data_IF_805546206762
#
_entry.id   IF_805546206762
#
_cell.length_a   1.000
_cell.length_b   1.000
_cell.length_c   1.000
_cell.angle_alpha   90.00
_cell.angle_beta   90.00
_cell.angle_gamma   90.00
#
_symmetry.space_group_name_H-M   'P 1'
#
loop_
_entity.id
_entity.type
_entity.pdbx_description
1 polymer ?
#
# COMPACT_ATOMS: atom_id res chain seq x y z
N UNK A 1 -19.30 29.80 14.06
CA UNK A 1 -18.78 30.59 13.14
C UNK A 1 -18.20 29.84 11.96
N UNK A 2 -19.31 30.33 10.53
CA UNK A 2 -19.07 29.00 9.29
C UNK A 2 -18.12 29.61 8.36
N UNK A 3 -16.77 29.21 8.51
CA UNK A 3 -15.94 29.84 7.43
C UNK A 3 -16.55 29.50 6.11
N UNK A 4 -16.94 30.40 4.95
CA UNK A 4 -17.14 30.11 4.00
C UNK A 4 -15.66 30.06 2.93
N UNK A 5 -16.13 28.67 2.52
CA UNK A 5 -15.34 28.16 1.54
C UNK A 5 -15.33 28.77 0.14
N UNK A 6 -13.99 29.92 0.15
CA UNK A 6 -13.67 30.87 -0.85
C UNK A 6 -13.77 29.92 -2.51
N UNK A 7 -14.40 29.34 -2.88
CA UNK A 7 -13.64 29.17 -4.50
C UNK A 7 -12.98 30.43 -5.28
N UNK A 8 -11.49 29.65 -4.94
CA UNK A 8 -10.61 30.80 -5.77
C UNK A 8 -10.73 30.43 -6.92
N UNK A 9 -10.73 31.84 -8.15
CA UNK A 9 -10.96 30.60 -9.26
C UNK A 9 -9.65 30.42 -10.09
N UNK A 10 -9.82 29.16 -10.45
CA UNK A 10 -8.93 28.22 -11.06
C UNK A 10 -8.68 29.06 -12.16
N UNK A 11 -7.64 29.80 -12.03
CA UNK A 11 -6.79 30.18 -13.41
C UNK A 11 -6.36 29.52 -14.54
N UNK A 12 -7.69 29.02 -15.32
CA UNK A 12 -7.51 28.69 -16.52
C UNK A 12 -6.38 28.64 -17.59
N UNK A 13 -4.85 28.38 -17.40
CA UNK A 13 -4.45 28.79 -18.44
C UNK A 13 -4.48 28.27 -19.69
N UNK A 14 -5.08 29.04 -20.84
CA UNK A 14 -5.39 28.59 -22.15
C UNK A 14 -3.96 28.61 -22.67
N UNK A 15 -3.60 27.71 -23.65
CA UNK A 15 -2.21 27.44 -24.10
C UNK A 15 -2.66 27.56 -25.28
N UNK A 16 -2.06 28.87 -25.93
CA UNK A 16 -2.24 28.92 -27.00
C UNK A 16 -1.20 28.45 -28.45
N UNK A 17 -1.76 27.56 -28.82
CA UNK A 17 -0.88 26.95 -29.79
C UNK A 17 0.04 27.57 -30.79
N UNK A 18 1.54 27.32 -30.61
CA UNK A 18 2.58 28.16 -31.25
C UNK A 18 2.56 26.55 -31.97
N UNK A 19 2.32 26.71 -33.87
CA UNK A 19 2.47 26.58 -34.79
C UNK A 19 3.63 25.19 -34.76
N UNK A 20 4.65 24.93 -33.70
CA UNK A 20 5.47 24.36 -33.12
C UNK A 20 4.52 23.07 -32.67
N UNK A 21 4.93 21.76 -33.82
CA UNK A 21 4.26 20.56 -32.64
C UNK A 21 5.27 20.90 -31.34
N UNK A 22 4.34 20.53 -30.14
CA UNK A 22 5.00 21.06 -28.72
C UNK A 22 5.20 19.36 -28.61
N UNK A 23 6.34 19.15 -28.52
CA UNK A 23 6.66 17.64 -28.44
C UNK A 23 7.40 17.53 -26.72
N UNK A 24 6.73 17.05 -25.88
CA UNK A 24 7.06 16.77 -24.72
C UNK A 24 7.76 15.79 -25.10
N UNK A 25 8.67 16.03 -23.92
CA UNK A 25 9.82 14.97 -23.97
C UNK A 25 9.81 13.89 -22.03
N UNK A 26 9.93 13.02 -22.22
CA UNK A 26 9.62 12.80 -20.98
C UNK A 26 11.05 12.20 -19.66
N UNK A 27 10.67 13.18 -18.98
CA UNK A 27 11.41 13.74 -17.69
C UNK A 27 12.16 11.90 -16.94
N UNK A 28 10.84 11.56 -16.24
CA UNK A 28 11.19 10.13 -15.85
C UNK A 28 9.52 9.89 -15.85
N UNK A 29 9.66 7.92 -15.62
CA UNK A 29 8.27 7.45 -15.67
C UNK A 29 8.61 6.50 -14.31
N UNK A 30 7.53 6.00 -13.55
CA UNK A 30 7.02 5.02 -12.67
C UNK A 30 6.42 4.40 -13.00
N UNK A 31 7.04 2.88 -12.85
CA UNK A 31 5.99 1.07 -13.55
C UNK A 31 5.77 0.52 -11.87
N UNK A 32 4.57 0.82 -11.94
CA UNK A 32 3.89 0.02 -10.86
C UNK A 32 3.79 -1.33 -11.23
N UNK A 33 4.43 -2.68 -9.97
CA UNK A 33 4.37 -4.36 -10.85
C UNK A 33 4.29 -4.34 -9.37
N UNK A 34 3.55 -5.72 -9.58
CA UNK A 34 3.10 -6.55 -8.22
C UNK A 34 2.94 -7.83 -8.48
N UNK A 35 3.88 -8.98 -7.83
CA UNK A 35 4.06 -10.56 -7.82
C UNK A 35 3.31 -11.18 -8.17
N UNK A 36 1.75 -10.78 -7.28
CA UNK A 36 0.55 -11.61 -7.82
C UNK A 36 0.25 -11.78 -9.02
N UNK A 37 0.23 -10.68 -9.68
CA UNK A 37 0.01 -10.89 -10.85
C UNK A 37 0.82 -11.23 -12.14
N UNK A 38 0.27 -12.63 -13.12
CA UNK A 38 1.86 -13.79 -13.48
C UNK A 38 1.40 -13.02 -14.67
N UNK A 39 0.75 -12.34 -15.76
CA UNK A 39 0.45 -11.55 -16.48
C UNK A 39 1.10 -10.38 -16.77
N UNK A 40 0.90 -10.09 -18.43
CA UNK A 40 1.64 -8.87 -18.45
C UNK A 40 2.58 -8.35 -17.95
N UNK A 41 3.87 -9.77 -17.59
CA UNK A 41 5.25 -9.23 -16.79
C UNK A 41 4.98 -8.22 -15.03
N UNK A 42 3.64 -8.94 -14.83
CA UNK A 42 3.46 -7.85 -13.79
C UNK A 42 2.82 -6.95 -13.65
N UNK A 43 2.40 -5.93 -14.42
CA UNK A 43 1.92 -4.57 -14.05
C UNK A 43 0.90 -4.61 -13.56
N UNK A 44 0.84 -3.67 -12.46
CA UNK A 44 -0.33 -3.54 -11.90
C UNK A 44 -0.89 -2.42 -11.90
N UNK A 45 -2.30 -2.22 -12.07
CA UNK A 45 -3.61 -1.22 -11.91
C UNK A 45 -3.83 -1.03 -11.31
N UNK A 46 -3.67 -1.32 -9.95
CA UNK A 46 -4.16 -1.31 -8.82
C UNK A 46 -4.50 0.14 -8.47
N UNK A 47 -3.47 0.74 -8.78
CA UNK A 47 -2.82 1.95 -8.32
C UNK A 47 -3.20 3.15 -8.91
N UNK A 48 -3.74 4.40 -8.73
CA UNK A 48 -3.72 5.76 -9.27
C UNK A 48 -2.95 6.66 -8.55
N UNK A 49 -2.19 7.24 -9.70
CA UNK A 49 -1.32 8.64 -8.68
C UNK A 49 -1.77 10.11 -9.26
N UNK A 50 -1.95 11.22 -8.64
CA UNK A 50 -1.81 12.29 -8.51
C UNK A 50 -1.08 13.22 -7.88
N UNK A 51 -0.03 13.90 -8.84
CA UNK A 51 0.48 14.81 -7.99
C UNK A 51 -0.54 15.54 -6.67
N UNK A 52 -0.02 16.25 -6.08
CA UNK A 52 -0.47 16.93 -4.70
C UNK A 52 -0.58 18.26 -5.47
N UNK A 53 -1.50 19.07 -4.90
CA UNK A 53 -1.61 20.44 -5.30
C UNK A 53 -0.26 21.31 -5.59
N UNK A 54 0.29 21.36 -4.32
CA UNK A 54 1.75 21.90 -4.76
C UNK A 54 2.79 21.42 -5.94
N UNK A 55 2.64 20.04 -6.35
CA UNK A 55 3.66 19.52 -6.95
C UNK A 55 2.86 19.91 -8.43
N UNK A 56 1.41 19.79 -7.88
CA UNK A 56 0.49 20.25 -9.70
C UNK A 56 1.02 21.64 -10.42
N UNK A 57 0.89 22.54 -9.23
CA UNK A 57 1.47 24.04 -9.26
C UNK A 57 2.81 24.46 -9.88
N UNK A 58 3.72 23.23 -9.10
CA UNK A 58 5.30 23.75 -9.42
C UNK A 58 5.51 23.18 -10.81
N UNK A 59 4.82 21.89 -11.04
CA UNK A 59 4.87 21.00 -12.89
C UNK A 59 4.42 22.11 -13.58
N UNK A 60 3.41 22.80 -13.33
CA UNK A 60 2.71 24.12 -14.69
C UNK A 60 3.76 25.03 -14.78
N UNK A 61 3.95 25.18 -13.60
CA UNK A 61 4.96 26.66 -13.64
C UNK A 61 6.34 26.51 -14.57
N UNK A 62 6.96 25.35 -13.87
CA UNK A 62 8.29 24.79 -14.93
C UNK A 62 8.09 24.05 -16.59
N UNK A 63 7.03 23.89 -17.21
CA UNK A 63 6.24 23.27 -18.63
C UNK A 63 6.33 21.86 -18.30
N UNK A 64 6.10 21.31 -16.77
CA UNK A 64 6.00 19.88 -16.89
C UNK A 64 4.46 19.35 -16.89
N UNK A 65 4.18 18.29 -17.49
CA UNK A 65 3.05 17.82 -17.55
C UNK A 65 3.20 15.99 -16.81
N UNK A 66 2.02 15.98 -16.14
CA UNK A 66 1.85 15.25 -15.31
C UNK A 66 0.96 13.91 -15.87
N UNK A 67 1.54 12.75 -16.56
CA UNK A 67 0.57 11.69 -17.60
C UNK A 67 0.33 10.49 -16.78
N UNK A 68 -0.88 9.95 -16.23
CA UNK A 68 -1.26 8.95 -15.77
C UNK A 68 -1.33 8.03 -17.40
N UNK A 69 -0.19 6.79 -16.79
CA UNK A 69 -0.77 5.71 -17.61
C UNK A 69 -1.20 3.85 -16.65
N UNK A 70 -1.43 3.55 -17.62
CA UNK A 70 -2.42 1.96 -17.17
C UNK A 70 -1.64 1.41 -16.13
N UNK A 71 -0.39 1.25 -15.43
CA UNK A 71 0.13 0.73 -14.58
C UNK A 71 1.47 2.00 -14.06
N UNK A 72 0.99 3.16 -13.74
CA UNK A 72 1.37 3.78 -13.28
C UNK A 72 1.92 5.32 -13.48
N UNK A 73 2.84 6.07 -14.21
CA UNK A 73 2.87 7.71 -14.81
C UNK A 73 4.06 8.13 -15.28
N UNK A 74 4.03 8.68 -16.07
CA UNK A 74 4.97 9.96 -16.61
C UNK A 74 4.99 10.92 -16.02
N UNK A 75 6.35 11.62 -15.72
CA UNK A 75 6.37 13.23 -16.12
C UNK A 75 6.98 13.45 -17.39
N UNK A 76 6.60 14.45 -18.33
CA UNK A 76 7.05 15.00 -19.36
C UNK A 76 7.52 16.24 -19.34
N UNK A 77 8.18 16.94 -19.78
CA UNK A 77 8.57 18.43 -19.96
C UNK A 77 9.05 18.60 -21.36
N UNK A 78 9.07 20.12 -21.45
CA UNK A 78 9.17 20.86 -22.50
C UNK A 78 10.59 21.20 -22.95
N UNK A 79 11.06 20.47 -23.64
CA UNK A 79 13.18 20.52 -24.71
C UNK A 79 13.44 22.28 -23.54
N UNK A 80 12.18 23.27 -23.86
CA UNK A 80 12.93 24.30 -23.92
C UNK A 80 13.10 24.76 -22.26
N UNK A 81 11.83 23.97 -21.42
CA UNK A 81 11.68 24.32 -20.29
C UNK A 81 12.83 24.05 -19.52
N UNK A 82 13.51 23.05 -19.81
CA UNK A 82 14.62 22.29 -19.32
C UNK A 82 15.14 23.12 -18.71
N UNK A 83 15.92 24.55 -18.85
CA UNK A 83 16.72 25.67 -18.62
C UNK A 83 15.98 26.14 -17.50
N UNK A 84 14.79 26.41 -17.51
CA UNK A 84 14.04 27.09 -16.68
C UNK A 84 13.78 26.33 -15.15
N UNK A 85 13.72 24.95 -15.29
CA UNK A 85 13.91 23.78 -14.28
C UNK A 85 15.21 23.97 -13.42
N UNK A 86 16.44 23.77 -14.36
CA UNK A 86 17.97 24.24 -14.17
C UNK A 86 18.23 25.19 -13.49
N UNK A 87 17.73 26.71 -13.64
CA UNK A 87 17.44 27.79 -13.00
C UNK A 87 16.71 27.77 -11.56
N UNK A 88 15.73 27.22 -11.68
CA UNK A 88 14.38 26.99 -10.82
C UNK A 88 15.46 26.35 -9.24
N UNK A 89 15.87 25.11 -9.65
CA UNK A 89 16.86 24.67 -8.94
C UNK A 89 17.83 25.23 -7.77
N UNK A 90 18.53 26.09 -9.00
CA UNK A 90 20.06 27.15 -8.70
C UNK A 90 19.48 28.13 -7.43
N UNK A 91 18.57 28.70 -7.43
CA UNK A 91 17.72 29.11 -7.02
C UNK A 91 16.58 28.59 -5.54
N UNK A 92 16.86 27.29 -5.86
CA UNK A 92 16.51 26.85 -4.60
C UNK A 92 17.77 25.99 -3.75
N UNK A 93 18.64 26.31 -4.31
CA UNK A 93 20.13 25.76 -3.63
C UNK A 93 20.52 26.82 -2.06
N UNK A 94 20.44 25.86 -1.25
CA UNK A 94 20.98 26.49 -0.30
C UNK A 94 22.22 26.69 -0.37
N UNK A 95 22.45 28.02 0.32
CA UNK A 95 23.68 28.34 0.97
C UNK A 95 24.02 28.15 2.28
N UNK A 96 24.76 26.82 2.42
CA UNK A 96 25.17 26.10 3.56
C UNK A 96 26.96 26.23 3.61
N UNK A 97 27.63 25.52 4.60
CA UNK A 97 28.83 25.56 4.50
C UNK A 97 29.99 24.34 3.57
N UNK A 98 29.09 24.02 2.79
CA UNK A 98 29.33 22.73 1.92
C UNK A 98 29.02 22.86 0.51
N UNK A 99 28.81 22.46 -0.58
CA UNK A 99 28.92 22.45 -1.53
C UNK A 99 27.08 22.62 -1.46
N UNK A 100 26.53 23.94 -2.62
CA UNK A 100 25.00 23.92 -3.07
C UNK A 100 25.02 22.47 -2.90
N UNK A 101 23.31 22.63 -2.23
CA UNK A 101 22.11 21.34 -2.64
C UNK A 101 21.21 21.91 -3.38
N UNK A 102 21.15 21.79 -4.49
CA UNK A 102 20.24 21.80 -5.08
C UNK A 102 18.80 20.92 -5.67
N UNK A 103 17.95 21.15 -4.87
CA UNK A 103 17.37 19.66 -5.10
C UNK A 103 15.85 20.43 -4.74
N UNK A 104 14.37 19.73 -5.42
CA UNK A 104 13.11 20.08 -5.40
C UNK A 104 12.36 18.48 -5.13
N UNK A 105 11.09 18.52 -4.59
CA UNK A 105 10.24 17.14 -4.69
C UNK A 105 9.34 17.37 -5.45
N UNK A 106 8.91 16.53 -6.09
CA UNK A 106 7.54 16.45 -6.13
C UNK A 106 6.83 15.02 -5.48
N UNK A 107 5.63 15.35 -5.23
CA UNK A 107 4.63 14.54 -4.09
C UNK A 107 3.36 13.67 -4.93
N UNK A 108 3.73 12.65 -5.21
CA UNK A 108 2.36 12.12 -5.58
C UNK A 108 1.20 11.13 -4.67
N UNK A 109 0.55 11.13 -4.56
CA UNK A 109 -0.36 11.00 -3.66
C UNK A 109 -1.01 9.11 -4.63
N UNK A 110 -1.08 8.24 -3.69
CA UNK A 110 -1.38 6.99 -4.19
C UNK A 110 -2.68 6.70 -4.12
N UNK A 111 -3.67 6.70 -5.24
CA UNK A 111 -5.21 5.83 -4.03
C UNK A 111 -5.62 4.16 -5.08
N UNK A 112 -6.12 3.81 -4.17
CA UNK A 112 -6.30 2.59 -4.40
C UNK A 112 -7.83 2.52 -5.50
N UNK A 113 -7.59 1.86 -6.67
CA UNK A 113 -8.83 1.42 -7.76
C UNK A 113 -9.72 0.06 -6.87
N UNK A 114 -9.09 -0.81 -7.13
CA UNK A 114 -8.94 -2.23 -6.45
C UNK A 114 -8.93 -2.53 -4.81
N UNK A 115 -10.53 -2.51 -4.04
CA UNK A 115 -10.16 -2.74 -3.02
C UNK A 115 -9.73 -4.25 -2.54
N UNK A 116 -9.07 -4.61 -3.43
CA UNK A 116 -8.54 -6.22 -2.81
C UNK A 116 -6.79 -6.26 -2.71
N UNK A 117 -6.39 -5.11 -3.25
CA UNK A 117 -4.96 -4.71 -3.22
C UNK A 117 -4.54 -5.38 -1.64
N UNK A 118 -5.45 -4.91 -0.66
CA UNK A 118 -4.69 -4.75 0.90
C UNK A 118 -4.28 -6.90 0.91
N UNK A 119 -6.10 -7.43 0.19
CA UNK A 119 -5.53 -8.96 0.50
C UNK A 119 -4.57 -9.58 -0.25
N UNK A 120 -4.31 -8.74 -1.64
CA UNK A 120 -3.13 -9.76 -2.35
C UNK A 120 -1.46 -9.35 -1.90
N UNK A 121 -1.38 -8.01 -1.54
CA UNK A 121 -0.17 -7.60 -1.02
C UNK A 121 0.50 -8.11 0.62
N UNK A 122 1.55 -7.88 0.62
CA UNK A 122 2.49 -8.49 1.43
C UNK A 122 2.51 -7.59 2.86
N UNK A 123 1.52 -7.23 3.16
CA UNK A 123 1.23 -6.28 4.03
C UNK A 123 0.44 -7.07 5.36
N UNK A 124 0.03 -5.83 6.64
CA UNK A 124 -0.84 -6.71 7.72
C UNK A 124 -2.13 -6.46 6.77
N UNK A 125 -3.16 -7.37 7.24
CA UNK A 125 -4.75 -7.73 6.64
C UNK A 125 -5.30 -6.23 7.29
N UNK A 126 -4.94 -6.27 8.44
CA UNK A 126 -5.07 -5.29 9.64
C UNK A 126 -4.97 -3.58 9.22
N UNK A 127 -4.28 -3.77 8.08
CA UNK A 127 -3.46 -2.02 7.50
C UNK A 127 -4.90 -1.39 7.01
N UNK A 128 -5.04 -0.42 7.89
CA UNK A 128 -5.80 1.08 7.38
C UNK A 128 -5.29 2.10 6.65
N UNK A 129 -5.78 2.44 5.69
CA UNK A 129 -4.97 3.40 5.09
C UNK A 129 -4.73 4.88 5.80
N UNK A 130 -5.77 4.83 7.18
CA UNK A 130 -6.16 6.17 7.73
C UNK A 130 -5.06 6.43 8.76
N UNK A 131 -4.12 5.06 8.92
CA UNK A 131 -3.14 5.02 10.04
C UNK A 131 -2.34 4.48 9.61
N UNK A 132 -1.56 3.78 8.55
CA UNK A 132 -0.68 3.99 8.16
C UNK A 132 -0.49 4.06 6.69
N UNK A 133 0.57 4.49 5.74
CA UNK A 133 0.17 4.18 4.45
C UNK A 133 1.66 4.10 3.72
N UNK A 134 1.92 3.56 2.58
CA UNK A 134 3.12 3.10 1.76
C UNK A 134 4.20 4.49 1.54
N UNK A 135 4.94 4.04 1.58
CA UNK A 135 6.16 5.24 1.42
C UNK A 135 7.28 4.98 0.90
N UNK A 136 7.22 5.77 -0.21
CA UNK A 136 8.99 5.42 -0.93
C UNK A 136 9.05 6.75 -1.62
N UNK A 137 10.84 7.04 -2.43
CA UNK A 137 11.38 7.93 -2.44
C UNK A 137 12.66 7.87 -3.33
N UNK A 138 13.39 8.31 -3.98
CA UNK A 138 14.15 7.60 -5.37
C UNK A 138 15.62 8.19 -4.28
N UNK A 139 15.30 8.68 -2.88
CA UNK A 139 16.82 8.87 -2.09
C UNK A 139 17.71 7.21 -1.88
N UNK A 140 17.17 6.44 -1.96
CA UNK A 140 17.32 5.11 -1.39
C UNK A 140 17.22 4.12 -3.02
N UNK A 141 16.41 4.76 -3.75
CA UNK A 141 16.40 4.31 -5.47
C UNK A 141 17.80 3.88 -6.00
N UNK A 142 17.52 2.31 -6.12
CA UNK A 142 19.23 1.89 -7.11
C UNK A 142 18.22 0.98 -7.92
N UNK A 143 19.71 0.21 -8.70
CA UNK A 143 20.23 -0.36 -10.14
C UNK A 143 19.10 -1.86 -10.09
N UNK A 144 18.66 -2.39 -10.72
CA UNK A 144 18.55 -3.55 -10.93
C UNK A 144 18.29 -3.88 -12.37
N UNK A 145 19.16 -4.51 -12.94
CA UNK A 145 19.14 -4.95 -14.19
C UNK A 145 19.21 -3.61 -14.83
N UNK A 146 17.87 -3.26 -15.92
CA UNK A 146 17.90 -2.10 -16.55
C UNK A 146 16.86 -1.61 -15.95
N UNK A 147 16.26 -1.86 -15.01
CA UNK A 147 15.64 -0.94 -14.26
C UNK A 147 16.03 -0.25 -13.02
N UNK A 148 15.26 0.89 -12.50
CA UNK A 148 15.40 1.28 -11.35
C UNK A 148 14.89 1.31 -10.24
N UNK A 149 14.97 0.48 -9.15
CA UNK A 149 14.15 0.29 -8.52
C UNK A 149 13.85 0.96 -7.31
N UNK A 150 12.60 1.49 -6.54
CA UNK A 150 12.30 3.02 -5.76
C UNK A 150 12.09 2.25 -4.45
N UNK A 151 11.84 1.25 -3.63
CA UNK A 151 12.47 0.89 -2.65
C UNK A 151 13.44 0.49 -2.33
N UNK A 152 13.74 1.10 -0.85
CA UNK A 152 15.52 0.42 -0.19
C UNK A 152 15.53 -1.11 -0.33
N UNK A 153 14.40 -1.82 -0.30
CA UNK A 153 13.91 -3.41 -0.74
C UNK A 153 14.04 -3.49 -1.98
N UNK A 154 13.78 -5.00 -2.25
CA UNK A 154 13.55 -5.53 -3.72
C UNK A 154 11.76 -4.85 -3.85
N UNK A 155 10.64 -5.07 -2.93
CA UNK A 155 9.53 -4.73 -3.11
C UNK A 155 9.10 -3.37 -1.78
N UNK A 156 7.97 -2.98 -1.88
CA UNK A 156 7.00 -2.72 -1.18
C UNK A 156 6.40 -3.45 -0.98
N UNK A 157 6.43 -3.62 0.95
CA UNK A 157 5.42 -4.79 1.87
C UNK A 157 4.84 -3.79 3.17
N UNK A 158 4.61 -4.51 4.35
CA UNK A 158 4.96 -4.25 5.18
C UNK A 158 5.58 -3.39 6.10
N UNK A 159 6.87 -3.45 5.57
CA UNK A 159 7.96 -2.71 6.10
C UNK A 159 8.19 -1.53 5.46
N UNK A 160 7.37 -1.20 4.55
CA UNK A 160 7.55 0.33 3.64
C UNK A 160 6.35 1.51 4.56
N UNK A 161 5.14 0.53 5.17
CA UNK A 161 4.47 1.62 6.12
C UNK A 161 5.10 2.15 6.85
N UNK A 162 4.39 3.88 6.56
CA UNK A 162 4.80 4.41 7.44
C UNK A 162 3.32 5.35 8.40
N UNK A 163 3.58 5.81 9.46
CA UNK A 163 2.19 6.36 10.23
C UNK A 163 1.69 7.59 9.45
N UNK A 164 0.61 7.57 9.80
CA UNK A 164 -0.09 8.93 8.62
C UNK A 164 -0.66 9.61 9.67
N UNK A 165 -0.90 10.73 9.58
CA UNK A 165 -1.09 12.01 9.93
C UNK A 165 -2.22 13.01 8.91
N UNK A 166 -3.15 13.82 9.65
CA UNK A 166 -4.37 14.41 8.55
C UNK A 166 -3.44 15.96 8.96
N UNK A 167 -3.93 17.07 8.87
CA UNK A 167 -3.57 18.37 9.16
C UNK A 167 -3.54 18.62 10.47
N UNK A 168 -3.67 17.68 11.35
CA UNK A 168 -3.41 18.26 12.78
C UNK A 168 -2.76 17.28 13.30
N UNK A 169 -1.24 16.91 13.98
CA UNK A 169 -1.23 16.06 14.65
C UNK A 169 -0.89 16.29 16.22
N UNK A 170 -1.41 15.74 17.15
CA UNK A 170 -0.77 15.60 18.76
C UNK A 170 0.38 14.71 19.01
N UNK A 171 1.23 15.67 19.72
CA UNK A 171 3.00 15.67 20.14
C UNK A 171 2.94 15.50 21.69
N UNK A 172 2.87 14.09 22.15
CA UNK A 172 3.82 14.54 23.70
C UNK A 172 4.85 14.78 23.75
N UNK A 173 4.83 16.11 25.02
CA UNK A 173 6.09 16.85 24.54
C UNK A 173 6.48 16.93 26.43
N UNK A 174 8.11 16.91 26.53
CA UNK A 174 8.75 16.49 27.86
C UNK A 174 8.52 18.78 28.64
N UNK A 175 8.60 18.57 29.52
CA UNK A 175 8.86 19.79 30.67
C UNK A 175 10.05 20.41 29.95
N UNK A 176 10.79 20.31 29.68
CA UNK A 176 12.13 21.32 28.93
C UNK A 176 11.72 21.31 27.48
N UNK A 177 10.85 20.62 27.04
CA UNK A 177 10.98 21.16 25.10
C UNK A 177 10.18 22.80 25.40
N UNK A 178 10.83 23.38 24.29
CA UNK A 178 10.51 24.88 24.33
C UNK A 178 9.79 24.56 22.22
N UNK A 179 10.42 24.05 21.75
CA UNK A 179 9.82 23.62 20.34
C UNK A 179 9.56 22.63 20.19
N UNK A 180 8.61 22.30 18.85
CA UNK A 180 8.43 20.75 18.43
C UNK A 180 9.00 21.50 16.65
N UNK A 181 9.84 20.94 16.00
CA UNK A 181 10.60 20.82 15.06
C UNK A 181 9.66 19.98 13.93
N UNK A 182 9.71 20.37 12.44
CA UNK A 182 9.06 19.62 11.72
C UNK A 182 10.15 19.71 10.26
N UNK A 183 11.00 18.38 10.16
CA UNK A 183 11.69 18.75 9.41
C UNK A 183 11.31 17.76 7.87
N UNK A 184 11.57 17.91 6.41
CA UNK A 184 11.20 17.69 5.52
C UNK A 184 12.48 16.25 5.42
N UNK A 185 12.35 15.57 4.10
CA UNK A 185 12.92 14.50 3.72
C UNK A 185 14.74 14.74 3.50
N UNK A 186 14.56 16.06 3.36
CA UNK A 186 16.08 16.74 3.30
C UNK A 186 16.78 16.53 4.58
N UNK A 187 16.38 16.54 5.73
CA UNK A 187 16.53 16.84 7.13
C UNK A 187 16.19 19.21 7.16
N UNK A 188 16.09 19.33 6.56
CA UNK A 188 15.98 20.71 6.58
C UNK A 188 14.38 21.04 7.11
N UNK A 189 14.72 21.58 8.58
CA UNK A 189 13.36 22.06 9.57
C UNK A 189 12.43 23.31 8.01
N UNK A 190 11.43 22.78 8.36
CA UNK A 190 10.16 23.65 7.16
C UNK A 190 9.52 24.35 8.06
N UNK A 191 9.38 23.67 8.98
CA UNK A 191 8.34 24.30 10.43
C UNK A 191 8.95 24.47 12.06
N UNK A 192 8.87 25.61 12.96
CA UNK A 192 9.29 25.25 14.20
C UNK A 192 7.97 26.13 15.30
N UNK A 193 7.48 25.37 15.97
CA UNK A 193 6.37 25.17 16.89
C UNK A 193 6.45 25.49 18.01
N UNK A 194 6.77 27.07 18.46
CA UNK A 194 6.81 26.81 19.86
C UNK A 194 5.67 26.99 20.83
N UNK A 195 6.68 26.00 22.00
CA UNK A 195 5.64 25.60 23.26
C UNK A 195 5.28 26.62 23.95
N UNK A 196 4.14 27.26 24.63
CA UNK A 196 3.88 28.08 25.65
C UNK A 196 3.76 27.26 26.82
N UNK A 197 3.75 28.28 27.93
CA UNK A 197 3.54 28.06 29.35
C UNK A 197 2.12 27.17 29.45
N UNK A 198 0.82 27.62 28.64
CA UNK A 198 0.14 26.86 28.51
C UNK A 198 -0.26 25.73 28.06
N UNK A 199 0.64 25.23 27.43
CA UNK A 199 0.71 24.03 26.02
C UNK A 199 1.27 23.10 27.45
N UNK A 200 1.89 23.46 28.57
CA UNK A 200 2.53 22.49 29.73
C UNK A 200 1.31 22.37 30.60
N UNK A 201 0.26 22.54 30.43
CA UNK A 201 -0.85 22.73 32.16
C UNK A 201 -1.40 21.43 31.97
N UNK A 202 -0.91 20.42 31.01
CA UNK A 202 -1.70 19.02 30.82
C UNK A 202 -0.67 18.04 30.92
N UNK A 203 -1.30 16.86 31.74
CA UNK A 203 -0.65 15.75 32.00
C UNK A 203 -1.31 14.38 31.63
N UNK A 204 -0.53 13.43 30.72
CA UNK A 204 0.62 14.25 29.93
C UNK A 204 0.37 15.46 29.18
N UNK A 205 1.41 16.04 28.91
CA UNK A 205 1.54 17.43 28.47
C UNK A 205 1.78 16.84 26.69
N UNK A 206 0.74 17.55 26.18
CA UNK A 206 0.08 17.21 24.59
C UNK A 206 0.43 18.60 24.16
N UNK A 207 0.61 18.91 23.07
CA UNK A 207 0.36 19.48 22.03
C UNK A 207 0.00 19.34 20.81
N UNK A 208 -0.84 20.35 20.20
CA UNK A 208 -1.56 19.88 18.89
C UNK A 208 -0.98 21.11 17.78
N UNK A 209 -0.22 20.50 16.75
CA UNK A 209 0.53 21.26 15.87
C UNK A 209 -0.69 20.95 14.48
N UNK A 210 -0.15 22.25 13.66
CA UNK A 210 -0.84 22.51 12.49
C UNK A 210 -0.04 22.00 11.33
N UNK A 211 -0.66 21.16 10.30
CA UNK A 211 0.39 20.38 9.15
C UNK A 211 -0.59 21.38 8.22
N UNK A 212 -1.60 21.94 8.31
CA UNK A 212 -2.70 22.52 6.77
C UNK A 212 -1.31 23.61 5.72
N UNK A 213 -0.86 23.95 6.78
CA UNK A 213 0.52 24.90 5.97
C UNK A 213 1.72 23.79 5.39
N UNK A 214 1.73 22.94 5.70
CA UNK A 214 2.82 22.03 4.50
C UNK A 214 2.41 21.65 3.54
N UNK A 215 3.36 20.90 2.88
CA UNK A 215 2.69 20.41 1.64
C UNK A 215 2.72 19.04 2.06
N UNK A 216 1.91 18.12 1.45
CA UNK A 216 1.54 16.83 1.64
C UNK A 216 3.24 16.21 1.55
N UNK A 217 3.33 14.95 2.21
CA UNK A 217 4.64 14.11 1.93
C UNK A 217 5.32 13.90 3.59
N UNK A 218 6.46 13.16 3.27
CA UNK A 218 7.34 12.72 4.57
C UNK A 218 7.93 13.62 5.74
N UNK A 219 7.77 13.84 7.03
CA UNK A 219 8.28 15.00 7.85
C UNK A 219 9.07 13.76 9.16
N UNK A 220 10.08 14.25 9.53
CA UNK A 220 10.88 13.92 10.70
C UNK A 220 10.09 14.90 11.64
N UNK A 221 9.63 14.75 12.82
CA UNK A 221 9.13 15.34 13.75
C UNK A 221 10.32 15.46 14.93
N UNK A 222 10.63 16.43 16.08
CA UNK A 222 11.99 16.12 16.89
C UNK A 222 11.56 17.14 18.03
N UNK A 223 11.88 17.36 19.18
CA UNK A 223 11.70 18.15 20.10
C UNK A 223 13.07 18.79 20.25
N UNK A 224 13.03 20.09 20.70
CA UNK A 224 14.03 21.06 21.07
C UNK A 224 14.15 21.88 22.34
N UNK A 225 14.83 21.87 22.66
CA UNK A 225 14.82 22.85 24.21
C UNK A 225 15.35 24.27 23.64
N UNK A 226 14.99 25.16 25.00
CA UNK A 226 15.40 26.76 24.82
C UNK A 226 16.35 26.88 24.51
N UNK A 227 17.82 26.22 24.40
CA UNK A 227 19.20 26.37 23.72
C UNK A 227 18.99 25.42 22.39
N UNK A 228 17.75 25.07 22.11
CA UNK A 228 17.87 24.70 20.30
C UNK A 228 18.43 23.59 20.58
N UNK A 229 19.00 22.76 21.08
CA UNK A 229 19.32 21.31 21.12
C UNK A 229 18.04 20.47 21.14
N UNK A 230 18.11 19.48 20.63
CA UNK A 230 17.49 18.07 20.25
C UNK A 230 17.02 17.80 21.62
N UNK A 231 16.20 17.68 21.80
CA UNK A 231 15.89 16.48 23.14
C UNK A 231 15.84 14.88 23.02
N UNK A 232 16.62 14.27 23.74
CA UNK A 232 16.49 12.61 23.49
C UNK A 232 15.83 12.29 23.96
N UNK A 233 14.44 11.93 23.39
CA UNK A 233 13.45 11.23 24.14
C UNK A 233 13.38 10.13 23.10
N UNK A 234 12.97 9.06 23.48
CA UNK A 234 12.49 7.49 23.31
C UNK A 234 11.82 7.37 21.82
N UNK A 235 10.74 8.47 21.57
CA UNK A 235 9.52 8.43 20.92
C UNK A 235 10.07 9.33 19.79
N UNK A 236 11.30 9.94 19.75
CA UNK A 236 11.39 11.13 18.80
C UNK A 236 13.11 10.74 18.39
N UNK A 237 13.57 10.94 17.38
CA UNK A 237 12.37 11.40 16.33
C UNK A 237 11.54 10.67 15.80
N UNK A 238 10.51 11.33 15.42
CA UNK A 238 9.58 10.45 14.90
C UNK A 238 9.18 11.06 13.55
N UNK A 239 8.91 9.24 12.75
CA UNK A 239 8.81 9.11 11.49
C UNK A 239 6.92 9.66 11.33
N UNK A 240 6.82 10.59 10.36
CA UNK A 240 5.02 11.07 9.82
C UNK A 240 5.16 10.93 8.35
N UNK A 241 3.98 10.84 7.88
CA UNK A 241 3.42 10.74 6.82
C UNK A 241 2.08 11.68 6.63
N UNK A 242 2.23 12.84 6.04
CA UNK A 242 1.29 13.59 6.33
C UNK A 242 0.37 13.80 4.66
N UNK A 243 -1.02 13.36 4.54
CA UNK A 243 -1.89 12.89 3.70
C UNK A 243 -3.04 13.72 3.28
N UNK A 244 -3.72 14.23 2.67
CA UNK A 244 -5.22 14.45 2.84
C UNK A 244 -6.17 13.62 3.07
N UNK A 245 -7.13 13.72 3.93
CA UNK A 245 -8.00 12.82 4.47
C UNK A 245 -8.62 12.37 3.54
N UNK A 246 -9.17 13.17 2.21
CA UNK A 246 -10.10 12.33 1.48
C UNK A 246 -9.48 13.04 -0.11
N UNK A 247 -9.19 12.30 -1.07
CA UNK A 247 -9.51 11.12 -1.49
C UNK A 247 -8.40 10.10 0.07
N UNK A 248 -9.25 8.59 0.28
CA UNK A 248 -8.53 8.03 0.81
C UNK A 248 -6.98 7.54 0.40
N UNK A 249 -6.19 7.88 0.79
CA UNK A 249 -4.75 7.66 0.24
C UNK A 249 -4.24 6.41 0.68
N UNK A 250 -3.36 5.25 0.21
CA UNK A 250 -2.41 4.33 0.37
C UNK A 250 -1.28 4.91 0.32
N UNK A 251 -0.68 5.60 -0.29
CA UNK A 251 0.82 5.62 -0.02
C UNK A 251 0.84 6.80 -0.84
N UNK A 252 2.36 7.52 -0.67
CA UNK A 252 2.90 8.78 -1.04
C UNK A 252 4.06 8.36 -1.74
N UNK A 253 4.49 8.41 -2.81
CA UNK A 253 5.62 8.87 -3.78
C UNK A 253 6.63 10.00 -3.88
N UNK A 254 7.54 10.18 -3.32
CA UNK A 254 8.41 11.65 -3.14
C UNK A 254 9.89 11.71 -4.16
N UNK A 255 9.70 11.93 -5.52
CA UNK A 255 10.91 12.11 -6.40
C UNK A 255 11.34 13.36 -6.51
N UNK A 256 12.75 13.10 -5.84
CA UNK A 256 13.73 14.31 -5.92
C UNK A 256 14.38 14.76 -7.43
N UNK A 257 14.42 15.68 -7.76
CA UNK A 257 15.15 16.14 -9.34
C UNK A 257 16.15 15.54 -8.94
N UNK A 258 16.99 15.71 -8.15
CA UNK A 258 18.71 15.83 -7.31
C UNK A 258 18.95 15.24 -6.37
N UNK A 259 20.45 14.93 -5.54
CA UNK A 259 20.77 14.58 -4.47
C UNK A 259 20.46 15.80 -3.52
N UNK A 260 19.67 15.40 -2.56
CA UNK A 260 19.62 16.43 -1.28
C UNK A 260 20.83 16.52 -0.25
N UNK A 261 21.21 15.73 -0.23
CA UNK A 261 22.46 15.37 1.08
C UNK A 261 23.74 14.77 -0.07
N UNK A 262 24.83 15.22 0.29
CA UNK A 262 25.97 14.50 -0.30
C UNK A 262 26.07 12.90 0.21
N UNK A 263 25.86 12.45 1.02
CA UNK A 263 25.57 11.20 1.60
C UNK A 263 24.13 10.07 0.53
N UNK A 264 23.07 10.98 0.16
CA UNK A 264 22.49 10.36 -0.16
C UNK A 264 22.62 9.64 -1.71
N UNK A 265 22.53 8.17 -1.59
CA UNK A 265 23.11 7.26 -2.99
C UNK A 265 22.28 6.87 -4.12
N UNK A 266 20.96 7.35 -3.94
CA UNK A 266 19.64 7.66 -5.21
C UNK A 266 20.02 7.32 -6.42
N UNK A 267 19.04 7.30 -7.03
CA UNK A 267 19.21 7.49 -8.39
C UNK A 267 17.99 8.64 -8.58
N UNK A 268 18.48 9.73 -9.66
CA UNK A 268 17.75 10.92 -9.52
C UNK A 268 17.89 11.51 -10.93
N UNK A 269 16.62 11.74 -11.43
CA UNK A 269 16.13 12.26 -12.97
C UNK A 269 16.79 13.65 -13.68
N UNK A 270 17.83 14.37 -12.67
CA UNK A 270 18.57 14.95 -13.02
C UNK A 270 19.97 15.09 -12.71
N UNK A 271 20.88 14.64 -13.47
CA UNK A 271 22.32 15.02 -13.26
C UNK A 271 22.71 16.35 -12.66
N UNK A 272 23.51 16.42 -11.66
CA UNK A 272 24.33 17.19 -10.61
C UNK A 272 24.43 18.85 -12.11
N UNK A 273 23.94 20.03 -11.53
CA UNK A 273 23.76 21.05 -12.26
C UNK A 273 25.25 21.69 -12.79
N UNK A 274 25.74 21.38 -12.00
CA UNK A 274 27.91 21.66 -12.70
C UNK A 274 28.30 21.42 -13.81
N UNK A 275 27.75 19.90 -14.07
CA UNK A 275 28.14 19.29 -15.34
C UNK A 275 27.46 19.44 -16.40
N UNK A 276 25.85 20.37 -16.59
CA UNK A 276 25.26 21.02 -17.56
C UNK A 276 25.52 22.08 -17.97
N UNK A 277 26.68 21.89 -18.39
CA UNK A 277 27.50 22.58 -19.52
C UNK A 277 27.09 22.90 -20.73
N UNK A 278 26.90 21.56 -21.47
CA UNK A 278 25.65 21.05 -22.44
C UNK A 278 24.60 20.73 -22.02
N UNK A 279 23.41 21.01 -22.28
CA UNK A 279 22.12 20.36 -22.24
C UNK A 279 21.85 19.11 -22.95
N UNK A 280 23.17 17.96 -23.24
CA UNK A 280 22.59 16.92 -23.61
C UNK A 280 21.01 17.01 -23.26
N UNK A 281 20.16 16.33 -24.23
CA UNK A 281 18.72 15.92 -24.49
C UNK A 281 18.48 15.13 -23.42
N UNK A 282 17.25 15.16 -22.73
CA UNK A 282 16.95 14.08 -21.68
C UNK A 282 17.12 12.79 -22.59
N UNK A 283 17.76 12.17 -22.33
CA UNK A 283 18.60 10.80 -22.93
C UNK A 283 17.43 9.87 -22.41
N UNK A 284 16.40 9.17 -22.99
CA UNK A 284 15.45 8.55 -22.99
C UNK A 284 14.56 8.26 -21.95
N UNK A 285 14.41 8.80 -20.66
CA UNK A 285 13.64 9.82 -19.85
C UNK A 285 14.19 8.20 -18.44
N UNK A 286 14.40 8.71 -17.20
CA UNK A 286 14.83 7.80 -16.50
C UNK A 286 13.49 6.46 -16.20
N UNK A 287 13.13 5.33 -16.08
CA UNK A 287 12.32 4.87 -15.45
C UNK A 287 12.45 4.01 -14.32
N UNK A 288 12.10 4.30 -13.02
CA UNK A 288 11.76 3.98 -11.99
C UNK A 288 10.41 2.48 -11.77
N UNK A 289 11.11 1.54 -11.41
CA UNK A 289 10.10 0.22 -11.07
C UNK A 289 9.61 0.76 -9.53
N UNK A 290 8.44 0.37 -9.16
CA UNK A 290 7.40 0.58 -7.98
C UNK A 290 7.16 -0.54 -7.31
N UNK A 291 7.70 -2.14 -7.56
CA UNK A 291 7.43 -3.17 -7.33
C UNK A 291 6.79 -3.50 -5.57
N UNK A 292 5.53 -4.16 -5.56
CA UNK A 292 5.07 -5.02 -4.45
C UNK A 292 4.97 -6.00 -4.65
N UNK A 293 5.33 -6.74 -3.47
CA UNK A 293 5.26 -8.00 -3.10
C UNK A 293 3.94 -9.01 -2.81
N UNK A 294 3.29 -10.10 -3.15
CA UNK A 294 2.58 -10.90 -3.08
C UNK A 294 2.40 -11.37 -1.85
N UNK A 295 1.02 -11.39 -0.80
CA UNK A 295 1.01 -12.50 0.18
C UNK A 295 1.13 -13.15 0.01
N UNK A 296 1.27 -13.95 1.19
CA UNK A 296 1.65 -15.73 0.99
C UNK A 296 0.76 -15.93 2.28
N UNK A 297 -0.17 -17.06 2.03
CA UNK A 297 -1.11 -17.77 2.69
C UNK A 297 -0.34 -19.18 3.12
N UNK A 298 -0.56 -19.50 4.08
CA UNK A 298 -0.94 -21.61 4.48
C UNK A 298 -2.24 -21.63 3.86
N UNK A 299 -2.86 -22.92 3.23
CA UNK A 299 -4.06 -23.13 2.79
C UNK A 299 -4.38 -24.53 3.19
N UNK A 300 -5.63 -24.46 3.67
CA UNK A 300 -6.48 -25.35 4.56
C UNK A 300 -7.08 -26.04 3.33
N UNK A 301 -7.24 -27.20 2.85
CA UNK A 301 -8.39 -28.03 2.47
C UNK A 301 -9.30 -28.95 3.81
N UNK A 302 -10.44 -28.56 3.21
CA UNK A 302 -11.34 -29.33 4.11
C UNK A 302 -11.98 -30.51 3.56
N UNK A 303 -11.78 -31.87 3.52
CA UNK A 303 -12.41 -32.69 3.05
C UNK A 303 -13.37 -33.29 3.54
N UNK A 304 -14.83 -33.22 2.80
CA UNK A 304 -16.22 -33.99 3.42
C UNK A 304 -16.69 -34.84 2.62
N UNK A 305 -17.14 -36.01 2.88
CA UNK A 305 -17.68 -37.29 2.87
C UNK A 305 -19.21 -36.51 2.15
N UNK A 306 -19.40 -37.08 0.91
CA UNK A 306 -20.99 -36.56 0.44
C UNK A 306 -22.03 -37.17 1.33
N UNK A 307 -21.62 -38.94 1.45
CA UNK A 307 -22.91 -39.41 1.81
C UNK A 307 -22.63 -39.37 2.89
N UNK A 308 -23.61 -39.25 4.02
CA UNK A 308 -24.05 -38.98 5.65
C UNK A 308 -23.40 -40.70 6.02
N UNK A 309 -22.58 -40.84 7.02
CA UNK A 309 -22.07 -42.39 6.86
C UNK A 309 -21.19 -43.26 6.44
N UNK A 310 -20.83 -42.76 5.24
CA UNK A 310 -19.21 -42.77 4.71
C UNK A 310 -18.08 -42.38 5.47
N UNK A 311 -16.72 -43.06 4.86
CA UNK A 311 -15.79 -43.27 5.50
C UNK A 311 -14.91 -42.88 4.00
N UNK A 312 -14.13 -41.87 4.66
CA UNK A 312 -12.74 -41.09 3.52
C UNK A 312 -11.76 -41.87 4.47
N UNK A 313 -10.65 -42.80 3.93
CA UNK A 313 -9.61 -43.56 4.27
C UNK A 313 -7.94 -43.05 3.13
N UNK A 314 -7.58 -43.42 3.92
CA UNK A 314 -5.53 -43.30 3.01
C UNK A 314 -5.48 -41.98 2.11
N UNK A 315 -6.30 -41.00 2.27
CA UNK A 315 -6.28 -39.69 1.75
C UNK A 315 -5.22 -38.91 1.70
N UNK A 316 -4.60 -38.41 0.56
CA UNK A 316 -3.53 -37.68 0.28
C UNK A 316 -3.46 -36.78 -0.72
N UNK A 317 -2.72 -35.26 -0.74
CA UNK A 317 -2.77 -34.11 -1.36
C UNK A 317 -1.31 -34.52 -2.09
N UNK A 318 -1.02 -34.78 -3.41
CA UNK A 318 0.44 -34.46 -4.13
C UNK A 318 0.66 -32.63 -5.12
N UNK A 319 1.23 -32.76 -4.90
CA UNK A 319 1.54 -31.52 -6.21
C UNK A 319 2.67 -30.92 -5.91
N UNK A 320 3.26 -29.43 -6.46
CA UNK A 320 4.47 -28.83 -6.89
C UNK A 320 3.95 -27.72 -5.63
N UNK A 321 5.28 -27.17 -5.26
CA UNK A 321 5.36 -25.99 -4.55
C UNK A 321 5.32 -25.99 -2.87
N UNK A 322 4.44 -27.15 -2.37
CA UNK A 322 4.76 -27.31 -0.89
C UNK A 322 3.93 -29.10 -0.40
N UNK A 323 4.41 -29.54 0.49
CA UNK A 323 3.66 -30.62 0.93
C UNK A 323 2.30 -30.27 1.76
N UNK A 324 1.69 -31.16 2.14
CA UNK A 324 0.44 -31.41 3.20
C UNK A 324 0.44 -32.15 4.07
N UNK A 325 0.41 -31.93 5.46
CA UNK A 325 -0.08 -32.35 6.56
C UNK A 325 -1.53 -33.15 6.36
N UNK A 326 -1.53 -33.75 7.01
CA UNK A 326 -3.20 -34.26 7.27
C UNK A 326 -2.99 -34.12 8.90
N UNK A 327 -3.93 -33.44 9.35
CA UNK A 327 -4.57 -33.57 10.92
C UNK A 327 -5.05 -34.95 11.28
N UNK A 328 -4.25 -35.36 12.57
CA UNK A 328 -4.38 -36.98 12.77
C UNK A 328 -6.11 -37.00 13.41
N UNK A 329 -7.08 -35.74 13.50
CA UNK A 329 -8.55 -36.22 14.59
C UNK A 329 -9.17 -35.32 12.81
N UNK A 330 -10.41 -35.59 12.40
CA UNK A 330 -11.44 -34.83 11.77
C UNK A 330 -11.68 -33.39 12.50
N UNK A 331 -12.01 -32.28 11.87
CA UNK A 331 -12.26 -31.25 11.85
C UNK A 331 -13.98 -31.31 11.83
N UNK A 332 -14.59 -30.35 13.09
CA UNK A 332 -16.10 -30.26 12.94
C UNK A 332 -16.36 -28.55 12.25
N UNK A 333 -16.92 -28.76 11.33
CA UNK A 333 -17.83 -27.32 10.36
C UNK A 333 -18.58 -26.71 10.60
N UNK A 334 -19.24 -25.60 10.67
CA UNK A 334 -19.93 -24.59 11.38
C UNK A 334 -21.25 -25.47 11.14
N UNK A 335 -21.45 -26.16 10.29
CA UNK A 335 -22.76 -27.00 9.92
C UNK A 335 -22.82 -28.25 10.50
N UNK A 336 -21.87 -28.50 11.77
CA UNK A 336 -21.55 -29.79 11.66
C UNK A 336 -21.41 -30.61 11.28
N UNK A 337 -20.97 -30.70 9.66
CA UNK A 337 -20.43 -31.75 9.29
C UNK A 337 -18.54 -32.15 9.41
N UNK A 338 -18.61 -33.34 9.54
CA UNK A 338 -17.01 -33.67 10.10
C UNK A 338 -15.77 -33.64 8.40
N UNK A 339 -15.09 -32.97 8.64
CA UNK A 339 -14.13 -32.65 7.72
C UNK A 339 -12.41 -33.35 8.07
N UNK A 340 -11.67 -33.79 7.27
CA UNK A 340 -10.46 -34.31 7.14
C UNK A 340 -9.33 -32.81 6.70
N UNK A 341 -8.91 -32.67 7.38
CA UNK A 341 -8.45 -31.11 7.61
C UNK A 341 -6.72 -31.95 6.68
N UNK A 342 -6.52 -31.37 5.59
CA UNK A 342 -5.23 -30.90 5.50
C UNK A 342 -4.81 -29.23 5.62
N UNK A 343 -3.09 -29.47 5.52
CA UNK A 343 -2.19 -28.00 6.02
C UNK A 343 -1.45 -28.09 5.56
N UNK A 344 -0.97 -27.18 4.16
CA UNK A 344 0.05 -27.11 3.41
C UNK A 344 1.36 -26.70 4.60
N UNK A 345 2.39 -26.77 4.63
CA UNK A 345 3.73 -27.13 5.39
C UNK A 345 4.22 -25.56 5.23
N UNK A 346 4.49 -24.91 3.88
CA UNK A 346 4.80 -24.04 3.67
C UNK A 346 3.78 -22.55 3.24
N UNK A 347 4.52 -21.49 3.29
CA UNK A 347 3.28 -20.57 3.11
C UNK A 347 3.30 -20.59 1.50
N UNK A 348 2.38 -20.25 0.56
CA UNK A 348 2.24 -19.99 -0.70
C UNK A 348 1.98 -19.10 -1.17
N UNK A 349 2.41 -18.09 -1.91
CA UNK A 349 2.07 -16.79 -2.40
C UNK A 349 1.11 -17.07 -3.58
N UNK A 350 0.06 -15.77 -2.99
CA UNK A 350 -1.18 -15.83 -3.23
C UNK A 350 -0.60 -14.88 -5.51
N UNK A 351 -1.41 -15.92 -6.67
CA UNK A 351 -1.07 -15.30 -7.68
C UNK A 351 -2.58 -15.44 -8.11
N UNK A 352 -2.53 -14.32 -9.09
CA UNK A 352 -3.46 -14.22 -10.30
C UNK A 352 -4.14 -15.86 -10.79
N UNK A 353 -2.87 -15.93 -11.59
CA UNK A 353 -3.10 -17.74 -11.96
C UNK A 353 -1.89 -18.44 -11.19
N UNK A 354 -2.39 -19.17 -10.23
CA UNK A 354 -1.56 -19.81 -9.43
C UNK A 354 -1.14 -20.94 -10.45
N UNK A 355 0.77 -21.13 -10.56
CA UNK A 355 1.25 -22.31 -11.07
C UNK A 355 0.75 -23.53 -10.03
N UNK A 356 0.75 -23.78 -9.28
CA UNK A 356 0.47 -24.74 -8.55
C UNK A 356 -0.69 -25.77 -8.89
N UNK A 357 -0.87 -26.76 -9.10
CA UNK A 357 -1.46 -28.10 -9.38
C UNK A 357 -1.59 -29.04 -8.47
N UNK A 358 -2.44 -29.10 -7.32
CA UNK A 358 -2.40 -29.79 -6.05
C UNK A 358 -3.64 -31.07 -6.76
N UNK A 359 -3.19 -32.63 -6.21
CA UNK A 359 -4.73 -33.38 -7.01
C UNK A 359 -4.93 -33.84 -5.40
N UNK A 360 -6.16 -34.48 -5.04
CA UNK A 360 -6.43 -35.17 -4.03
C UNK A 360 -6.27 -36.86 -4.30
N UNK A 361 -5.79 -37.63 -3.65
CA UNK A 361 -5.99 -39.26 -4.00
C UNK A 361 -6.37 -39.98 -2.46
N UNK A 362 -7.18 -40.78 -3.01
CA UNK A 362 -7.52 -42.02 -1.39
C UNK A 362 -8.67 -43.04 -1.99
N UNK A 363 -9.19 -43.30 -0.68
CA UNK A 363 -10.42 -44.25 -0.96
C UNK A 363 -11.94 -43.70 -0.08
N UNK A 364 -12.69 -43.63 -0.94
CA UNK A 364 -14.08 -44.14 -0.32
C UNK A 364 -14.81 -45.13 0.58
N UNK A 365 -15.34 -45.52 1.13
CA UNK A 365 -16.59 -46.06 1.25
C UNK A 365 -17.83 -45.69 1.74
N UNK A 366 -18.33 -46.14 0.65
CA UNK A 366 -20.43 -45.93 1.11
C UNK A 366 -20.97 -46.58 2.10
N UNK A 367 -21.78 -45.97 2.39
CA UNK A 367 -23.09 -46.95 3.32
C UNK A 367 -23.17 -48.26 3.11
N UNK A 368 -22.78 -48.82 1.78
CA UNK A 368 -23.27 -50.01 1.61
C UNK A 368 -21.96 -51.28 1.94
N UNK A 369 -20.98 -50.42 2.25
CA UNK A 369 -19.55 -50.93 2.33
C UNK A 369 -18.65 -51.30 1.15
N UNK A 370 -18.99 -50.57 -0.17
CA UNK A 370 -18.46 -50.63 -1.28
C UNK A 370 -17.25 -49.47 -1.25
N UNK A 371 -16.08 -50.25 -1.71
CA UNK A 371 -14.62 -49.53 -1.91
C UNK A 371 -14.90 -48.48 -2.88
N UNK A 372 -14.19 -47.68 -3.07
CA UNK A 372 -14.18 -46.63 -4.42
C UNK A 372 -12.79 -46.10 -4.53
N UNK A 373 -12.13 -46.05 -6.22
CA UNK A 373 -10.75 -45.31 -5.49
C UNK A 373 -11.31 -43.89 -5.62
N UNK A 374 -10.68 -42.49 -4.75
CA UNK A 374 -10.83 -41.00 -5.29
C UNK A 374 -9.96 -40.73 -5.71
N UNK A 375 -9.94 -40.01 -6.49
CA UNK A 375 -9.19 -39.07 -7.51
C UNK A 375 -9.74 -37.39 -8.25
N UNK A 376 -9.16 -36.53 -7.27
CA UNK A 376 -9.59 -35.31 -7.93
C UNK A 376 -8.34 -34.31 -8.29
N UNK A 377 -8.48 -34.02 -9.52
CA UNK A 377 -7.01 -34.27 -10.20
C UNK A 377 -6.92 -32.81 -10.33
N UNK A 378 -7.42 -31.80 -9.87
CA UNK A 378 -6.90 -30.07 -9.08
C UNK A 378 -7.87 -29.86 -8.22
N UNK A 379 -7.30 -29.53 -6.86
CA UNK A 379 -7.67 -28.90 -5.83
C UNK A 379 -7.79 -27.09 -6.23
N UNK A 380 -8.94 -26.81 -5.62
CA UNK A 380 -8.98 -24.99 -5.57
C UNK A 380 -7.90 -24.58 -5.44
N UNK A 381 -7.77 -22.93 -5.66
CA UNK A 381 -6.79 -22.80 -4.89
C UNK A 381 -7.24 -21.48 -4.22
N UNK A 382 -6.39 -21.02 -3.24
CA UNK A 382 -6.69 -19.74 -2.88
C UNK A 382 -7.47 -18.46 -3.29
N UNK A 383 -8.44 -18.10 -2.66
CA UNK A 383 -8.90 -16.54 -3.15
C UNK A 383 -7.81 -15.28 -3.21
N UNK A 384 -8.25 -14.61 -4.07
CA UNK A 384 -7.33 -12.97 -3.56
C UNK A 384 -8.63 -12.28 -2.04
N UNK A 385 -9.25 -13.07 -2.07
CA UNK A 385 -10.61 -12.29 -1.30
C UNK A 385 -9.51 -12.08 0.03
N UNK A 386 -9.49 -11.94 1.01
CA UNK A 386 -9.15 -12.31 2.15
C UNK A 386 -9.98 -12.98 3.11
N UNK A 387 -9.99 -14.29 3.94
CA UNK A 387 -10.86 -14.71 4.76
C UNK A 387 -10.45 -13.81 6.39
N UNK A 388 -11.55 -12.89 6.21
CA UNK A 388 -11.85 -12.69 7.64
C UNK A 388 -12.04 -13.99 9.08
N UNK A 389 -10.94 -13.76 10.07
CA UNK A 389 -11.43 -15.10 10.89
C UNK A 389 -12.32 -14.19 11.63
N UNK A 390 -13.70 -14.60 11.20
CA UNK A 390 -15.00 -15.18 12.21
C UNK A 390 -14.42 -14.30 13.22
N UNK A 391 -15.12 -12.98 13.77
CA UNK A 391 -15.29 -12.43 15.17
C UNK A 391 -15.28 -13.91 16.44
N UNK A 392 -14.03 -13.77 16.99
CA UNK A 392 -14.29 -14.88 18.07
C UNK A 392 -14.75 -14.09 18.77
N UNK A 393 -15.89 -15.05 19.18
CA UNK A 393 -17.23 -14.94 20.25
C UNK A 393 -16.69 -15.24 20.90
N UNK A 394 -15.82 -13.78 21.54
CA UNK A 394 -15.33 -14.06 23.05
C UNK A 394 -16.75 -14.68 23.64
N UNK A 395 -16.34 -15.98 24.70
CA UNK A 395 -17.13 -16.49 25.41
C UNK A 395 -18.03 -15.49 26.25
N UNK A 396 -19.19 -14.95 26.14
CA UNK A 396 -19.52 -14.09 27.12
C UNK A 396 -20.41 -14.94 27.90
N UNK A 397 -19.54 -15.97 28.75
CA UNK A 397 -19.70 -16.57 29.91
C UNK A 397 -20.13 -16.00 31.25
N UNK A 398 -21.51 -14.87 31.09
CA UNK A 398 -21.66 -14.23 31.96
C UNK A 398 -23.18 -13.99 31.55
N UNK A 399 -24.16 -14.25 32.46
CA UNK A 399 -25.79 -14.70 32.48
C UNK A 399 -26.08 -13.28 33.00
N UNK A 400 -26.95 -12.53 32.11
CA UNK A 400 -27.22 -11.03 31.79
C UNK A 400 -28.02 -11.10 32.77
N UNK A 401 -27.93 -10.25 33.77
CA UNK A 401 -28.90 -10.15 35.13
C UNK A 401 -29.91 -9.40 34.42
N UNK A 402 -31.41 -9.76 34.47
CA UNK A 402 -32.41 -9.49 33.41
C UNK A 402 -32.75 -8.04 33.46
N UNK A 403 -32.85 -7.94 32.37
CA UNK A 403 -33.78 -6.40 31.60
C UNK A 403 -34.86 -7.44 30.70
N UNK A 404 -36.22 -6.92 31.51
CA UNK A 404 -37.26 -7.18 30.74
C UNK A 404 -37.55 -5.94 29.29
N UNK A 405 -37.12 -6.59 27.96
CA UNK A 405 -37.48 -5.37 27.03
C UNK A 405 -38.06 -6.50 25.83
N UNK A 406 -39.53 -5.50 25.46
CA UNK A 406 -40.31 -6.10 24.31
C UNK A 406 -39.53 -6.46 23.26
N UNK A 407 -39.92 -7.31 22.48
CA UNK A 407 -39.12 -7.61 21.10
C UNK A 407 -40.44 -7.16 19.99
N UNK A 408 -40.20 -6.59 19.03
CA UNK A 408 -40.57 -6.29 18.00
C UNK A 408 -39.79 -6.92 16.90
N UNK A 409 -40.52 -8.11 16.50
CA UNK A 409 -40.11 -8.91 15.16
C UNK A 409 -40.61 -8.55 13.69
N UNK A 410 -39.37 -8.13 12.81
CA UNK A 410 -39.46 -7.85 11.58
C UNK A 410 -38.83 -9.08 10.85
N UNK A 411 -39.44 -9.90 10.01
CA UNK A 411 -39.24 -11.05 9.19
C UNK A 411 -38.61 -10.17 7.63
N UNK A 412 -37.54 -10.88 7.18
CA UNK A 412 -36.92 -10.30 5.70
C UNK A 412 -36.99 -11.71 5.27
N UNK A 413 -37.62 -11.66 3.96
CA UNK A 413 -38.05 -12.91 3.00
C UNK A 413 -37.22 -13.24 2.59
N UNK A 414 -36.72 -14.54 1.91
CA UNK A 414 -35.50 -15.23 0.97
C UNK A 414 -35.95 -15.01 -0.71
N UNK A 415 -35.41 -14.99 -1.57
CA UNK A 415 -35.92 -15.04 -2.46
C UNK A 415 -35.57 -16.27 -3.56
N UNK A 416 -36.57 -17.30 -3.77
CA UNK A 416 -36.34 -18.45 -4.61
C UNK A 416 -35.45 -18.32 -5.82
N UNK A 417 -34.42 -18.89 -6.39
CA UNK A 417 -34.18 -19.17 -7.66
C UNK A 417 -34.33 -20.64 -8.02
N UNK A 418 -35.01 -21.08 -8.84
CA UNK A 418 -35.48 -22.33 -9.81
C UNK A 418 -33.99 -22.19 -10.31
N UNK A 419 -33.72 -23.93 -10.89
CA UNK A 419 -32.76 -24.21 -11.90
C UNK A 419 -33.16 -25.59 -11.93
N UNK A 420 -33.23 -25.45 -13.51
CA UNK A 420 -33.68 -26.44 -14.51
C UNK A 420 -32.89 -27.32 -14.45
N UNK A 421 -33.40 -29.19 -14.62
CA UNK A 421 -33.18 -30.23 -14.44
C UNK A 421 -31.90 -30.19 -15.70
N UNK A 422 -30.97 -31.79 -15.95
CA UNK A 422 -30.36 -32.28 -16.94
C UNK A 422 -30.02 -33.57 -16.14
N UNK A 423 -29.58 -34.19 -17.18
CA UNK A 423 -29.53 -36.06 -16.94
C UNK A 423 -28.16 -36.18 -16.48
N UNK A 424 -27.96 -36.98 -15.03
CA UNK A 424 -27.31 -37.35 -14.20
C UNK A 424 -26.92 -38.82 -14.55
N UNK A 425 -25.60 -38.88 -14.86
CA UNK A 425 -24.68 -40.15 -14.76
C UNK A 425 -24.19 -40.05 -13.92
N UNK A 426 -24.10 -40.64 -12.89
CA UNK A 426 -23.90 -40.83 -10.88
C UNK A 426 -22.89 -40.31 -11.20
N UNK A 427 -21.89 -39.17 -10.82
CA UNK A 427 -20.70 -38.66 -10.41
C UNK A 427 -20.92 -38.30 -8.94
N UNK A 428 -20.97 -38.76 -8.07
CA UNK A 428 -21.22 -38.79 -6.53
C UNK A 428 -19.64 -37.64 -6.61
N UNK A 429 -20.14 -35.95 -6.35
CA UNK A 429 -19.33 -35.50 -5.99
C UNK A 429 -18.43 -35.31 -4.78
N UNK A 430 -17.56 -34.85 -4.90
CA UNK A 430 -16.36 -34.14 -3.35
C UNK A 430 -16.48 -32.45 -3.33
N UNK A 431 -16.90 -32.25 -2.08
CA UNK A 431 -16.74 -30.61 -1.75
C UNK A 431 -15.12 -30.59 -1.37
N UNK A 432 -14.30 -30.12 -1.89
CA UNK A 432 -12.91 -29.70 -1.30
C UNK A 432 -13.13 -27.67 -1.15
N UNK A 433 -13.22 -27.43 -0.07
CA UNK A 433 -12.83 -26.04 0.51
C UNK A 433 -11.43 -25.42 0.84
N UNK A 434 -11.16 -24.40 0.35
CA UNK A 434 -9.62 -23.59 0.48
C UNK A 434 -9.73 -22.52 1.16
#
# INVERSE_FOLDING_TARGET
MSAAAGSGAVKSFRYAPGTRRSVFERLFSVVVTHTYYTQNAGLCRDLRFAPDSASASLMASLGMLFKEEDAGFSVLIQPYAVEGLVQYLRRQARSGLGPPEYWTRLTFLMTMVNPQFIGITAVPVSTKPTEVNFYANNMTAHGSGDSVVLPPRRYMNGATLVPVTGSQMTVPVTPDTAYVTLADLSGAVVHRFPITPSDKATNPTRVTIDLGQCTYGYYTVSLEGADGQAIDDHLYPRQTLYVPPRPVTMGALEILFTRPTPNSRGVYPLRRPSHVRQAGTPGNGLTYRLPFDARSTYWQYYVVAQDAGGTLEDLNITGTGTSFRQQPHPVRLPDGASAILFESQDALPLRQKSPERFRLTGRRRDTSGQENDLLISRLPVAPASPVWPAPQHSDAGGPPAGRKGKTGTRSLSSTDGQNSGQDSTGTSEIFVYV
#
